data_IF_126717489582
#
_entry.id   IF_126717489582
#
_cell.length_a   1.000
_cell.length_b   1.000
_cell.length_c   1.000
_cell.angle_alpha   90.00
_cell.angle_beta   90.00
_cell.angle_gamma   90.00
#
_symmetry.space_group_name_H-M   'P 1'
#
loop_
_entity.id
_entity.type
_entity.pdbx_description
1 polymer ?
#
# COMPACT_ATOMS: atom_id res chain seq x y z
N UNK A 1 -3.80 -15.45 -34.64
CA UNK A 1 -2.26 -15.18 -33.98
C UNK A 1 -2.52 -15.19 -32.51
N UNK A 2 -1.75 -16.35 -31.89
CA UNK A 2 -2.15 -16.74 -29.98
C UNK A 2 -1.22 -15.07 -29.94
N UNK A 3 -1.97 -14.42 -28.90
CA UNK A 3 -1.80 -13.46 -27.92
C UNK A 3 -0.82 -14.05 -27.08
N UNK A 4 0.18 -13.51 -27.32
CA UNK A 4 1.32 -13.72 -26.04
C UNK A 4 1.16 -13.51 -24.65
N UNK A 5 1.28 -14.34 -23.53
CA UNK A 5 0.68 -13.64 -22.18
C UNK A 5 2.19 -12.82 -22.19
N UNK A 6 1.70 -11.45 -21.75
CA UNK A 6 2.83 -10.08 -21.29
C UNK A 6 2.41 -10.24 -19.53
N UNK A 7 3.51 -11.25 -18.93
CA UNK A 7 3.77 -10.88 -17.29
C UNK A 7 3.28 -9.06 -16.79
N UNK A 8 4.24 -8.47 -17.94
CA UNK A 8 4.36 -6.67 -17.64
C UNK A 8 2.74 -6.28 -17.35
N UNK A 9 1.85 -6.91 -18.10
CA UNK A 9 0.60 -6.39 -18.46
C UNK A 9 -0.36 -6.75 -17.34
N UNK A 10 -1.49 -5.96 -16.78
CA UNK A 10 -2.16 -6.38 -16.17
C UNK A 10 -3.41 -7.04 -17.07
N UNK A 11 -4.09 -7.92 -16.05
CA UNK A 11 -5.27 -8.85 -16.92
C UNK A 11 -6.49 -7.90 -16.38
N UNK A 12 -6.34 -7.05 -15.81
CA UNK A 12 -7.70 -6.29 -15.29
C UNK A 12 -7.48 -4.75 -15.22
N UNK A 13 -8.62 -3.60 -15.59
CA UNK A 13 -7.91 -2.33 -14.87
C UNK A 13 -8.00 -1.95 -13.48
N UNK A 14 -7.72 -1.09 -13.39
CA UNK A 14 -7.74 -0.34 -11.64
C UNK A 14 -8.98 0.27 -11.38
N UNK A 15 -9.64 -0.48 -10.54
CA UNK A 15 -10.83 -0.18 -10.11
C UNK A 15 -10.40 0.70 -8.47
N UNK A 16 -9.89 1.53 -8.29
CA UNK A 16 -9.74 2.32 -6.80
C UNK A 16 -11.09 2.60 -5.65
N UNK A 17 -11.84 2.06 -5.95
CA UNK A 17 -13.10 2.00 -4.95
C UNK A 17 -13.49 0.27 -4.51
N UNK A 18 -12.52 -0.66 -5.10
CA UNK A 18 -13.02 -1.60 -4.94
C UNK A 18 -11.80 -2.65 -4.88
N UNK A 19 -10.63 -1.85 -4.51
CA UNK A 19 -9.22 -2.29 -5.24
C UNK A 19 -8.75 -2.11 -3.69
N UNK A 20 -7.92 -2.70 -2.74
CA UNK A 20 -6.72 -2.19 -1.75
C UNK A 20 -5.54 -1.85 -2.83
N UNK A 21 -4.95 -1.00 -2.38
CA UNK A 21 -3.71 -0.63 -2.62
C UNK A 21 -2.51 -0.68 -1.56
N UNK A 22 -1.55 -0.92 -2.05
CA UNK A 22 -1.07 -0.80 -0.87
C UNK A 22 0.50 -0.93 -1.06
N UNK A 23 1.27 0.30 -0.98
CA UNK A 23 3.28 0.75 -1.04
C UNK A 23 4.21 0.79 -0.37
N UNK A 24 4.57 -0.49 -0.39
CA UNK A 24 5.91 -0.99 0.26
C UNK A 24 7.05 -0.26 -0.09
N UNK A 25 7.89 0.77 0.39
CA UNK A 25 9.02 1.08 0.28
C UNK A 25 10.65 -0.09 1.26
N UNK A 26 11.35 -0.63 0.27
CA UNK A 26 11.56 -1.28 0.78
C UNK A 26 13.00 -0.55 0.38
N UNK A 27 13.97 -0.22 1.75
CA UNK A 27 15.33 0.55 2.04
C UNK A 27 16.13 -0.51 3.40
N UNK A 28 17.21 -0.52 3.09
CA UNK A 28 18.12 -1.47 3.82
C UNK A 28 18.13 -1.03 5.31
N UNK A 29 17.75 0.26 5.72
CA UNK A 29 17.77 0.61 7.23
C UNK A 29 16.14 1.05 7.48
N UNK A 30 15.36 1.18 6.62
CA UNK A 30 14.27 2.36 7.17
C UNK A 30 13.14 1.50 6.17
N UNK A 31 12.08 1.09 6.59
CA UNK A 31 11.01 0.51 5.45
C UNK A 31 9.30 1.46 5.85
N UNK A 32 9.19 1.92 4.43
CA UNK A 32 7.81 2.75 4.82
C UNK A 32 6.29 1.79 4.27
N UNK A 33 5.47 1.84 4.74
CA UNK A 33 4.33 0.81 4.38
C UNK A 33 3.32 2.07 4.77
N UNK A 34 2.72 2.42 3.47
CA UNK A 34 1.33 2.69 3.17
C UNK A 34 0.13 1.88 2.51
N UNK A 35 -1.06 2.02 3.03
CA UNK A 35 -2.27 1.43 2.49
C UNK A 35 -3.27 2.45 1.86
N UNK A 36 -4.24 2.22 1.01
CA UNK A 36 -5.14 2.42 1.05
C UNK A 36 -6.75 1.57 1.16
N UNK A 37 -7.19 1.91 1.70
CA UNK A 37 -8.64 0.38 1.91
C UNK A 37 -9.92 1.26 1.54
N UNK A 38 -10.47 0.91 0.69
CA UNK A 38 -12.11 1.43 0.27
C UNK A 38 -12.80 1.54 1.24
N UNK A 39 -13.69 2.57 1.42
CA UNK A 39 -14.66 3.07 1.94
C UNK A 39 -13.91 3.31 3.75
N UNK A 40 -12.63 3.04 3.77
CA UNK A 40 -11.95 3.66 5.13
C UNK A 40 -11.53 5.01 4.93
N UNK A 41 -12.35 5.92 5.23
CA UNK A 41 -11.41 7.15 5.53
C UNK A 41 -10.58 7.76 6.50
N UNK A 42 -9.44 8.21 5.63
CA UNK A 42 -8.01 8.20 6.59
C UNK A 42 -8.27 9.05 7.22
N UNK A 43 -8.22 9.24 8.67
CA UNK A 43 -7.97 9.91 9.43
C UNK A 43 -6.74 10.09 9.88
N UNK A 44 -5.84 11.32 9.52
CA UNK A 44 -4.36 11.92 9.85
C UNK A 44 -4.45 12.11 11.14
N UNK A 45 -4.75 11.74 12.44
CA UNK A 45 -4.79 11.92 13.48
C UNK A 45 -3.97 10.91 14.68
N UNK A 46 -2.99 11.92 15.23
CA UNK A 46 -2.04 11.20 15.92
C UNK A 46 -0.85 10.46 15.89
N UNK A 47 0.26 11.22 15.12
CA UNK A 47 1.78 10.27 15.53
C UNK A 47 1.14 9.81 16.60
N UNK A 48 1.20 8.34 16.74
CA UNK A 48 1.92 7.93 18.09
C UNK A 48 3.24 8.12 18.45
N UNK A 49 3.55 8.96 19.01
CA UNK A 49 5.07 9.24 19.94
C UNK A 49 5.11 7.86 20.46
N UNK A 50 5.99 6.97 20.53
CA UNK A 50 6.43 6.16 20.81
C UNK A 50 7.36 6.88 22.40
N UNK A 51 6.56 7.33 23.09
CA UNK A 51 7.12 7.68 24.44
C UNK A 51 8.01 6.39 25.00
N UNK A 52 9.17 6.69 25.07
CA UNK A 52 10.13 5.70 25.60
C UNK A 52 10.01 5.26 26.78
N UNK A 53 8.78 4.51 26.95
CA UNK A 53 8.98 3.96 29.21
C UNK A 53 10.06 3.21 28.94
N UNK A 54 11.46 3.86 29.89
CA UNK A 54 12.17 3.49 30.38
C UNK A 54 11.50 2.14 31.49
N UNK A 55 12.16 0.93 30.88
CA UNK A 55 12.25 -0.13 31.89
C UNK A 55 13.72 -0.11 32.66
#
# INVERSE_FOLDING_TARGET
MSQSFDASRSLTALEQDNTVIAVIEMSKAKWLIAALIPGLKRQPLKKIELTHHHC
#
